data_IF_411680854392
#
_entry.id   IF_411680854392
#
_cell.length_a   1.000
_cell.length_b   1.000
_cell.length_c   1.000
_cell.angle_alpha   90.00
_cell.angle_beta   90.00
_cell.angle_gamma   90.00
#
_symmetry.space_group_name_H-M   'P 1'
#
loop_
_entity.id
_entity.type
_entity.pdbx_description
1 polymer ?
#
# COMPACT_ATOMS: atom_id res chain seq x y z
N UNK A 1 80.28 -5.78 8.86
CA UNK A 1 80.24 -7.20 8.24
C UNK A 1 80.09 -7.97 9.07
N UNK A 2 78.95 -8.82 9.70
CA UNK A 2 77.93 -9.47 8.77
C UNK A 2 77.81 -11.28 9.31
N UNK A 3 76.61 -11.37 10.07
CA UNK A 3 75.87 -12.43 10.56
C UNK A 3 76.79 -13.18 12.12
N UNK A 4 76.59 -13.43 13.11
CA UNK A 4 77.00 -14.36 13.69
C UNK A 4 75.48 -14.77 14.67
N UNK A 5 75.44 -15.96 14.38
CA UNK A 5 74.06 -17.33 14.97
C UNK A 5 74.43 -17.51 16.63
N UNK A 6 73.33 -17.92 17.03
CA UNK A 6 73.19 -19.03 17.79
C UNK A 6 72.92 -19.13 19.17
N UNK A 7 72.48 -19.10 20.62
CA UNK A 7 72.49 -19.80 21.12
C UNK A 7 73.14 -20.12 22.84
N UNK A 8 72.34 -19.70 23.48
CA UNK A 8 72.42 -20.57 25.00
C UNK A 8 71.24 -20.59 25.57
N UNK A 9 70.85 -21.66 26.54
CA UNK A 9 71.20 -23.20 26.89
C UNK A 9 70.24 -23.46 27.72
N UNK A 10 69.73 -24.53 27.27
CA UNK A 10 70.12 -26.20 28.44
C UNK A 10 70.07 -25.66 29.96
N UNK A 11 68.97 -26.16 30.48
CA UNK A 11 69.24 -27.72 31.22
C UNK A 11 67.63 -28.02 31.44
N UNK A 12 67.72 -29.30 31.02
CA UNK A 12 66.95 -30.55 31.95
C UNK A 12 66.91 -30.68 33.22
N UNK A 13 65.88 -32.00 33.08
CA UNK A 13 65.80 -32.88 34.25
C UNK A 13 65.16 -31.89 35.62
N UNK A 14 64.42 -32.18 36.08
CA UNK A 14 64.01 -33.54 36.66
C UNK A 14 63.07 -33.64 38.03
N UNK A 15 62.12 -33.59 38.13
CA UNK A 15 61.19 -34.52 38.61
C UNK A 15 60.94 -34.62 40.21
N UNK A 16 60.08 -35.37 40.67
CA UNK A 16 59.47 -35.79 42.23
C UNK A 16 60.38 -35.25 43.20
N UNK A 17 59.30 -35.45 44.49
CA UNK A 17 57.90 -35.82 44.93
C UNK A 17 57.78 -35.88 46.83
N UNK A 18 56.85 -35.34 46.71
CA UNK A 18 56.08 -36.05 48.62
C UNK A 18 55.54 -34.95 49.25
N UNK A 19 54.26 -34.63 49.36
CA UNK A 19 53.39 -35.14 50.04
C UNK A 19 53.04 -34.16 51.14
N UNK A 20 51.22 -33.88 51.63
CA UNK A 20 50.12 -34.95 52.09
C UNK A 20 49.35 -34.07 52.75
N UNK A 21 48.05 -34.04 52.50
CA UNK A 21 46.86 -33.16 53.66
C UNK A 21 45.99 -33.38 52.45
N UNK A 22 44.73 -34.46 53.01
CA UNK A 22 43.55 -34.25 52.35
C UNK A 22 42.19 -33.45 53.59
N UNK A 23 41.17 -32.91 52.61
CA UNK A 23 39.83 -32.83 52.81
C UNK A 23 38.59 -31.91 52.26
N UNK A 24 38.40 -31.84 51.71
CA UNK A 24 36.61 -32.21 51.40
C UNK A 24 35.74 -30.80 51.80
N UNK A 25 35.62 -30.14 51.25
CA UNK A 25 33.36 -29.73 51.10
C UNK A 25 33.13 -28.59 50.12
N UNK A 26 32.29 -28.80 49.35
CA UNK A 26 31.68 -28.22 48.51
C UNK A 26 31.33 -26.37 48.98
N UNK A 27 31.32 -25.50 48.47
CA UNK A 27 30.50 -24.10 48.46
C UNK A 27 30.49 -23.48 46.99
N UNK A 28 29.15 -23.57 46.58
CA UNK A 28 28.70 -22.37 45.58
C UNK A 28 29.38 -21.99 44.44
N UNK A 29 29.13 -22.30 42.82
CA UNK A 29 28.93 -21.07 42.42
C UNK A 29 27.67 -21.23 41.06
N UNK A 30 27.32 -20.13 41.59
CA UNK A 30 25.73 -19.48 40.98
C UNK A 30 26.10 -18.06 40.63
N UNK A 31 27.08 -17.24 39.49
CA UNK A 31 26.76 -16.59 39.07
C UNK A 31 26.16 -16.30 37.74
N UNK A 32 24.50 -15.83 38.00
CA UNK A 32 23.70 -15.42 37.66
C UNK A 32 24.18 -14.34 36.85
N UNK A 33 24.64 -13.89 35.48
CA UNK A 33 24.82 -13.35 35.09
C UNK A 33 23.41 -12.70 34.18
N UNK A 34 23.01 -11.63 34.64
CA UNK A 34 21.73 -10.77 34.64
C UNK A 34 22.23 -10.10 32.51
N UNK A 35 21.59 -11.09 31.98
CA UNK A 35 21.21 -10.13 30.47
C UNK A 35 20.77 -9.24 30.62
N UNK A 36 21.46 -8.02 30.27
CA UNK A 36 20.70 -6.92 30.15
C UNK A 36 19.84 -7.06 28.80
N UNK A 37 18.65 -6.98 28.71
CA UNK A 37 17.57 -7.33 27.57
C UNK A 37 18.18 -5.45 26.87
N UNK A 38 18.54 -5.82 25.50
CA UNK A 38 19.24 -4.09 24.53
C UNK A 38 17.74 -4.47 23.77
N UNK A 39 17.25 -3.40 23.59
CA UNK A 39 15.92 -3.21 22.86
C UNK A 39 16.99 -3.07 20.99
N UNK A 40 16.69 -4.15 20.23
CA UNK A 40 15.82 -4.31 19.01
C UNK A 40 14.76 -4.49 18.66
N UNK A 41 14.30 -3.13 19.30
CA UNK A 41 12.83 -2.65 18.04
C UNK A 41 13.02 -3.26 16.84
N UNK A 42 12.90 -3.75 16.34
CA UNK A 42 12.71 -4.01 14.74
C UNK A 42 11.44 -3.87 14.54
N UNK A 43 10.92 -2.86 14.10
CA UNK A 43 9.90 -2.27 13.56
C UNK A 43 9.11 -3.35 12.71
N UNK A 44 8.18 -4.22 13.48
CA UNK A 44 7.45 -4.85 13.18
C UNK A 44 7.00 -4.48 11.48
N UNK A 45 7.05 -4.27 10.56
CA UNK A 45 6.47 -3.98 9.14
C UNK A 45 5.56 -4.64 9.18
N UNK A 46 4.13 -4.91 10.38
CA UNK A 46 2.84 -5.74 10.00
C UNK A 46 2.43 -4.99 8.94
N UNK A 47 1.86 -5.44 7.53
CA UNK A 47 1.21 -5.35 6.81
C UNK A 47 -0.36 -4.81 7.75
N UNK A 48 -0.76 -4.28 7.56
CA UNK A 48 -1.83 -3.98 8.80
C UNK A 48 -3.17 -5.64 8.09
N UNK A 49 -3.55 -5.93 9.27
CA UNK A 49 -4.33 -6.94 9.26
C UNK A 49 -5.64 -6.26 9.21
N UNK A 50 -6.29 -6.45 7.93
CA UNK A 50 -7.88 -5.92 7.61
C UNK A 50 -8.21 -4.60 7.74
N UNK A 51 -9.24 -4.47 8.00
CA UNK A 51 -10.16 -3.20 8.45
C UNK A 51 -10.47 -3.25 9.66
N UNK A 52 -9.57 -3.73 10.30
CA UNK A 52 -10.39 -3.61 12.19
C UNK A 52 -8.89 -2.83 12.52
N UNK A 53 -8.11 -2.24 11.88
CA UNK A 53 -7.44 -1.24 12.30
C UNK A 53 -7.54 0.47 11.37
N UNK A 54 -7.98 0.46 10.43
CA UNK A 54 -8.01 1.46 10.01
C UNK A 54 -9.13 2.16 10.64
N UNK A 55 -9.31 3.58 11.18
CA UNK A 55 -9.89 4.82 11.23
C UNK A 55 -10.17 6.03 10.05
N UNK A 56 -9.98 5.98 9.50
CA UNK A 56 -10.55 6.57 8.07
C UNK A 56 -10.85 5.10 7.11
N UNK A 57 -12.64 5.52 6.43
CA UNK A 57 -12.85 4.79 5.10
C UNK A 57 -13.43 5.64 4.14
N UNK A 58 -12.59 5.18 2.94
CA UNK A 58 -13.64 5.95 2.02
C UNK A 58 -14.36 4.68 1.22
N UNK A 59 -15.53 4.70 1.37
CA UNK A 59 -16.56 3.81 0.95
C UNK A 59 -17.32 4.22 -0.36
N UNK A 60 -17.09 3.07 -1.80
CA UNK A 60 -17.85 3.83 -2.67
C UNK A 60 -18.76 2.12 -3.18
N UNK A 61 -20.16 2.80 -3.40
CA UNK A 61 -21.19 1.96 -3.64
C UNK A 61 -21.58 2.11 -4.92
N UNK A 62 -21.79 1.15 -6.03
CA UNK A 62 -22.81 0.92 -7.32
C UNK A 62 -23.66 -0.03 -6.90
N UNK A 63 -25.00 0.37 -7.82
CA UNK A 63 -26.06 -0.29 -7.73
C UNK A 63 -25.83 -1.42 -8.11
N UNK A 64 -24.91 -2.29 -8.78
CA UNK A 64 -24.71 -3.36 -9.33
C UNK A 64 -23.51 -3.84 -9.88
N UNK A 65 -22.69 -4.74 -10.21
CA UNK A 65 -21.46 -4.84 -10.94
C UNK A 65 -21.33 -4.33 -12.75
N UNK A 66 -22.21 -4.08 -13.24
CA UNK A 66 -22.28 -3.34 -14.00
C UNK A 66 -22.16 -1.87 -14.08
N UNK A 67 -22.80 -1.43 -13.09
CA UNK A 67 -23.03 0.06 -12.71
C UNK A 67 -21.87 1.05 -12.94
N UNK A 68 -21.91 2.02 -13.99
CA UNK A 68 -20.13 2.67 -14.00
C UNK A 68 -20.75 4.26 -12.98
N UNK A 69 -22.00 4.14 -12.54
CA UNK A 69 -21.91 5.80 -11.39
C UNK A 69 -22.29 4.58 -10.19
N UNK A 70 -21.49 5.83 -9.03
CA UNK A 70 -21.68 5.36 -7.37
C UNK A 70 -21.90 6.40 -6.95
N UNK A 71 -21.73 6.63 -5.82
CA UNK A 71 -21.66 7.35 -4.35
C UNK A 71 -20.13 6.45 -3.56
N UNK A 72 -19.76 7.82 -3.10
CA UNK A 72 -18.79 7.73 -2.21
C UNK A 72 -18.92 8.62 -1.04
N UNK A 73 -18.60 7.92 0.21
CA UNK A 73 -19.17 8.09 1.51
C UNK A 73 -17.79 8.03 2.12
N UNK A 74 -17.16 9.35 3.15
CA UNK A 74 -16.06 9.15 4.11
C UNK A 74 -16.74 8.55 5.23
N UNK A 75 -16.18 8.05 6.18
CA UNK A 75 -16.11 7.55 7.75
C UNK A 75 -15.16 7.73 8.13
N UNK A 76 -15.09 8.54 9.36
CA UNK A 76 -14.06 8.01 11.10
C UNK A 76 -14.57 6.96 11.78
N UNK A 77 -13.89 6.15 12.23
CA UNK A 77 -13.89 5.06 13.36
C UNK A 77 -13.46 6.15 14.86
N UNK A 78 -14.54 6.23 15.70
CA UNK A 78 -14.47 6.72 16.76
C UNK A 78 -15.28 5.61 18.22
N UNK A 79 -14.31 5.43 18.50
CA UNK A 79 -14.91 4.21 19.64
C UNK A 79 -15.25 2.56 19.36
N UNK A 80 -14.82 2.64 18.52
CA UNK A 80 -15.22 1.37 17.60
C UNK A 80 -16.47 1.32 16.49
N UNK A 81 -17.22 2.45 16.76
CA UNK A 81 -18.00 2.86 15.57
C UNK A 81 -17.59 3.51 14.33
N UNK A 82 -18.39 3.25 12.77
CA UNK A 82 -18.06 4.08 12.13
C UNK A 82 -19.29 5.64 12.06
N UNK A 83 -18.41 6.46 11.71
CA UNK A 83 -19.23 8.03 11.73
C UNK A 83 -19.26 8.23 10.00
N UNK A 84 -19.90 8.80 9.49
CA UNK A 84 -19.98 9.55 8.60
C UNK A 84 -19.45 11.21 8.76
N UNK A 85 -18.32 11.38 7.58
CA UNK A 85 -17.80 12.74 7.67
C UNK A 85 -18.15 13.39 6.08
N UNK A 86 -19.03 14.57 6.63
CA UNK A 86 -19.00 15.41 5.76
C UNK A 86 -20.57 14.59 4.38
N UNK A 87 -20.79 14.95 3.85
CA UNK A 87 -21.67 15.08 2.47
C UNK A 87 -21.19 13.93 1.85
N UNK A 88 -21.84 13.00 0.90
CA UNK A 88 -21.27 11.84 0.08
C UNK A 88 -21.73 12.74 -1.28
N UNK A 89 -20.57 11.95 -2.14
CA UNK A 89 -20.33 12.77 -3.61
C UNK A 89 -20.93 11.40 -4.72
N UNK A 90 -21.00 11.90 -5.81
CA UNK A 90 -21.17 11.08 -7.27
C UNK A 90 -19.83 10.82 -7.47
N UNK A 91 -19.62 9.48 -8.20
CA UNK A 91 -18.41 9.20 -8.39
C UNK A 91 -18.50 8.35 -9.77
N UNK A 92 -17.84 8.35 -10.69
CA UNK A 92 -17.81 7.27 -12.09
C UNK A 92 -16.60 6.19 -11.75
N UNK A 93 -17.19 5.49 -12.34
CA UNK A 93 -15.72 4.08 -12.08
C UNK A 93 -15.70 3.59 -13.43
N UNK A 94 -15.17 2.42 -13.60
CA UNK A 94 -14.50 1.79 -15.03
C UNK A 94 -16.06 2.07 -15.74
N UNK A 95 -15.73 1.84 -17.11
CA UNK A 95 -16.84 1.99 -18.16
C UNK A 95 -17.84 0.75 -18.09
N UNK A 96 -17.40 -0.09 -17.66
CA UNK A 96 -17.73 -1.87 -17.74
C UNK A 96 -18.53 -1.69 -16.43
N UNK A 97 -18.28 -1.08 -15.09
CA UNK A 97 -18.58 -1.28 -13.85
C UNK A 97 -17.41 -1.83 -12.81
N UNK A 98 -17.54 -2.75 -12.05
CA UNK A 98 -16.81 -3.19 -11.38
C UNK A 98 -16.20 -4.91 -11.32
N UNK A 99 -15.08 -5.29 -10.88
CA UNK A 99 -15.23 -6.88 -10.32
C UNK A 99 -13.96 -6.83 -9.43
N UNK A 100 -14.23 -8.46 -8.48
CA UNK A 100 -13.53 -8.55 -8.08
C UNK A 100 -12.15 -8.15 -8.49
N UNK A 101 -11.31 -7.61 -6.78
CA UNK A 101 -9.82 -7.05 -7.39
C UNK A 101 -8.77 -7.79 -6.39
N UNK A 102 -7.54 -7.68 -6.25
CA UNK A 102 -6.50 -7.88 -5.22
C UNK A 102 -6.17 -7.51 -4.30
N UNK A 103 -6.70 -7.00 -2.99
CA UNK A 103 -6.71 -6.04 -1.74
C UNK A 103 -6.54 -6.69 -0.71
N UNK A 104 -6.98 -5.86 0.27
CA UNK A 104 -7.13 -6.27 1.89
C UNK A 104 -8.10 -7.48 2.26
N UNK A 105 -8.74 -8.51 1.58
CA UNK A 105 -9.03 -9.32 1.65
C UNK A 105 -9.03 -10.59 1.08
N UNK A 106 -9.75 -11.65 1.59
CA UNK A 106 -9.80 -13.19 1.05
C UNK A 106 -10.29 -13.14 -0.47
N UNK A 107 -9.82 -13.93 -1.24
CA UNK A 107 -10.44 -14.30 -2.58
C UNK A 107 -12.07 -14.24 -2.62
N UNK A 108 -12.66 -13.79 -3.53
CA UNK A 108 -14.00 -13.61 -3.34
C UNK A 108 -14.14 -14.54 -4.97
N UNK A 109 -15.40 -14.84 -5.52
CA UNK A 109 -14.94 -15.95 -6.45
C UNK A 109 -17.48 -15.54 -6.76
N UNK A 110 -17.89 -14.95 -6.32
CA UNK A 110 -19.08 -14.77 -7.15
C UNK A 110 -19.56 -13.83 -8.10
N UNK A 111 -18.53 -13.17 -8.13
CA UNK A 111 -18.54 -12.23 -9.44
C UNK A 111 -17.33 -12.11 -10.31
N UNK A 112 -17.75 -10.82 -11.25
CA UNK A 112 -17.23 -10.72 -12.20
C UNK A 112 -15.53 -10.40 -11.22
N UNK A 113 -14.24 -11.24 -12.06
CA UNK A 113 -12.90 -10.83 -12.08
C UNK A 113 -12.00 -10.00 -12.40
N UNK A 114 -11.66 -9.18 -11.64
CA UNK A 114 -10.62 -7.96 -12.24
C UNK A 114 -9.02 -8.39 -13.34
N UNK A 115 -9.08 -7.76 -14.44
CA UNK A 115 -8.17 -8.31 -15.59
C UNK A 115 -7.82 -7.15 -15.93
N UNK A 116 -6.47 -6.91 -16.98
CA UNK A 116 -6.10 -6.29 -17.37
C UNK A 116 -6.87 -5.33 -18.68
N UNK A 117 -7.28 -4.55 -19.05
CA UNK A 117 -8.09 -3.89 -20.16
C UNK A 117 -9.75 -3.97 -20.06
N UNK A 118 -10.00 -4.75 -19.26
CA UNK A 118 -11.40 -5.37 -18.97
C UNK A 118 -12.54 -4.06 -18.93
N UNK A 119 -11.72 -2.88 -18.79
CA UNK A 119 -12.85 -1.54 -18.51
C UNK A 119 -13.54 -1.34 -17.07
N UNK A 120 -13.17 -2.31 -16.09
CA UNK A 120 -14.25 -2.50 -15.04
C UNK A 120 -12.99 -1.79 -13.70
N UNK A 121 -13.19 -1.49 -12.80
CA UNK A 121 -12.83 -0.83 -11.87
C UNK A 121 -12.75 -2.55 -10.40
N UNK A 122 -11.42 -1.97 -10.09
CA UNK A 122 -11.62 -3.23 -8.66
C UNK A 122 -12.21 -2.95 -7.29
N UNK A 123 -13.22 -3.87 -6.89
CA UNK A 123 -14.50 -4.41 -6.32
C UNK A 123 -13.30 -4.68 -5.32
N UNK A 124 -13.64 -4.71 -4.01
CA UNK A 124 -12.86 -4.97 -2.52
C UNK A 124 -11.99 -3.88 -1.61
N UNK A 125 -11.22 -4.22 -0.69
CA UNK A 125 -11.01 -3.22 -0.57
C UNK A 125 -9.26 -3.48 -0.15
N UNK A 126 -8.75 -1.96 -0.22
CA UNK A 126 -7.36 -1.24 -0.26
C UNK A 126 -7.05 -0.64 0.31
N UNK A 127 -5.47 -0.51 0.28
CA UNK A 127 -4.68 0.17 1.25
C UNK A 127 -5.01 2.13 0.15
N UNK A 128 -4.71 2.76 0.76
CA UNK A 128 -4.93 4.10 0.07
C UNK A 128 -2.88 4.83 0.08
N UNK A 129 -2.52 4.73 -0.94
CA UNK A 129 -1.39 4.64 -1.09
C UNK A 129 -1.08 6.12 -1.48
N UNK A 130 0.52 6.66 -1.95
CA UNK A 130 0.68 8.23 -2.27
C UNK A 130 -0.15 8.80 -2.95
N UNK A 131 -0.69 10.12 -2.99
CA UNK A 131 -1.62 10.83 -3.30
C UNK A 131 -0.28 11.31 -4.22
N UNK A 132 -0.65 11.91 -5.75
CA UNK A 132 -0.30 12.45 -7.03
C UNK A 132 -0.42 13.76 -7.48
N UNK A 133 -0.20 14.46 -7.70
CA UNK A 133 -0.80 15.77 -8.84
C UNK A 133 0.26 16.31 -9.51
N UNK A 134 -0.38 17.28 -10.10
CA UNK A 134 0.78 18.52 -10.77
C UNK A 134 1.09 19.41 -10.30
N UNK A 135 1.16 20.05 -9.19
CA UNK A 135 1.36 21.29 -8.53
C UNK A 135 2.68 20.38 -7.51
N UNK A 136 3.82 21.31 -7.21
CA UNK A 136 5.21 21.08 -6.45
C UNK A 136 4.16 20.64 -5.13
N UNK A 137 3.00 21.20 -4.39
CA UNK A 137 2.85 20.90 -3.21
C UNK A 137 1.10 20.58 -3.37
N UNK A 138 0.70 19.93 -2.28
CA UNK A 138 -1.16 20.06 -2.25
C UNK A 138 -1.01 19.86 -0.61
N UNK A 139 -2.06 20.49 0.02
CA UNK A 139 -2.92 20.15 1.15
C UNK A 139 -3.13 18.67 1.48
N UNK A 140 -2.41 17.90 2.24
CA UNK A 140 -2.30 16.78 2.03
C UNK A 140 -1.61 15.91 3.27
N UNK A 141 -2.05 15.04 3.99
CA UNK A 141 -1.25 14.47 4.81
C UNK A 141 -0.37 13.19 4.75
N UNK A 142 -0.90 12.54 3.22
CA UNK A 142 -0.43 11.29 3.07
C UNK A 142 0.67 11.63 2.03
N UNK A 143 1.45 10.63 1.65
CA UNK A 143 2.73 11.21 1.29
C UNK A 143 2.46 11.51 -0.66
N UNK A 144 3.04 12.75 -1.00
CA UNK A 144 2.70 13.33 -2.14
C UNK A 144 3.47 13.01 -2.95
N UNK A 145 3.98 12.77 -4.12
CA UNK A 145 4.98 13.03 -5.35
C UNK A 145 4.15 13.74 -6.61
N UNK A 146 5.12 15.11 -5.99
CA UNK A 146 4.78 16.06 -7.45
C UNK A 146 5.07 14.89 -8.93
N UNK A 147 4.62 15.21 -10.20
CA UNK A 147 4.33 14.23 -11.06
C UNK A 147 4.93 15.33 -12.17
N UNK A 148 5.92 15.03 -12.90
CA UNK A 148 7.05 15.10 -13.81
C UNK A 148 6.38 15.08 -15.42
N UNK A 149 6.94 15.43 -16.18
CA UNK A 149 6.40 15.15 -17.47
C UNK A 149 7.09 13.74 -17.96
N UNK A 150 8.32 13.04 -17.25
CA UNK A 150 8.52 11.75 -17.38
C UNK A 150 8.15 10.45 -16.56
N UNK A 151 6.97 11.11 -15.99
CA UNK A 151 6.56 10.17 -14.53
C UNK A 151 5.65 8.82 -15.67
N UNK A 152 5.51 7.86 -15.70
CA UNK A 152 4.32 6.90 -16.00
C UNK A 152 4.08 6.09 -15.35
N UNK A 153 2.62 5.42 -15.09
CA UNK A 153 2.42 4.04 -14.75
C UNK A 153 2.20 3.02 -15.58
N UNK A 154 2.97 2.15 -15.35
CA UNK A 154 3.62 0.59 -15.93
C UNK A 154 2.63 0.23 -16.19
N UNK A 155 1.61 -0.07 -16.91
CA UNK A 155 0.36 -0.49 -17.30
C UNK A 155 0.73 -1.97 -18.34
N UNK A 156 1.77 -2.24 -18.98
CA UNK A 156 2.29 -3.61 -19.36
C UNK A 156 2.73 -4.43 -18.82
N UNK A 157 1.80 -5.56 -18.91
CA UNK A 157 1.71 -6.45 -18.16
C UNK A 157 2.67 -7.44 -18.12
N UNK A 158 3.80 -7.70 -19.35
CA UNK A 158 4.98 -7.92 -19.34
C UNK A 158 5.93 -7.70 -18.44
N UNK A 159 5.93 -6.57 -18.24
CA UNK A 159 7.21 -5.44 -17.67
C UNK A 159 7.51 -5.80 -16.20
N UNK A 160 8.85 -5.47 -16.19
CA UNK A 160 9.15 -6.16 -14.50
C UNK A 160 8.90 -4.66 -13.24
N UNK A 161 8.47 -3.17 -14.21
CA UNK A 161 7.96 -2.48 -13.58
C UNK A 161 6.50 -1.92 -13.76
N UNK A 162 5.80 -3.35 -13.96
CA UNK A 162 4.18 -3.20 -13.96
C UNK A 162 3.64 -3.19 -12.83
N UNK A 163 2.56 -2.56 -12.70
CA UNK A 163 1.68 -1.51 -11.92
C UNK A 163 2.63 -0.68 -11.39
N UNK A 164 3.66 0.01 -11.66
CA UNK A 164 4.04 1.14 -10.85
C UNK A 164 4.62 2.34 -11.65
N UNK A 165 4.56 3.57 -10.81
CA UNK A 165 4.79 4.88 -11.25
C UNK A 165 5.98 4.76 -11.06
N UNK A 166 6.99 4.72 -12.46
CA UNK A 166 8.30 5.48 -12.42
C UNK A 166 8.54 6.23 -13.12
N UNK A 167 9.26 7.09 -13.27
CA UNK A 167 10.26 8.24 -14.16
C UNK A 167 11.51 7.43 -15.26
N UNK A 168 10.97 7.88 -16.32
CA UNK A 168 11.38 7.69 -17.68
C UNK A 168 13.42 7.89 -17.28
N UNK A 169 13.00 8.86 -17.07
CA UNK A 169 14.33 9.33 -17.28
C UNK A 169 15.35 9.05 -16.19
N UNK A 170 15.11 8.25 -14.71
CA UNK A 170 15.55 7.01 -14.41
C UNK A 170 16.10 5.54 -14.69
N UNK A 171 14.64 5.25 -15.58
CA UNK A 171 14.80 3.60 -15.84
C UNK A 171 15.03 3.43 -17.28
N UNK A 172 15.02 4.97 -18.14
CA UNK A 172 15.22 4.78 -19.11
C UNK A 172 14.23 4.62 -20.53
N UNK A 173 14.12 5.25 -21.54
CA UNK A 173 13.05 5.19 -22.14
C UNK A 173 12.05 3.97 -22.96
N UNK A 174 13.23 3.10 -23.27
CA UNK A 174 12.68 1.46 -23.58
C UNK A 174 12.15 0.72 -22.42
N UNK A 175 11.95 1.23 -21.14
CA UNK A 175 11.42 0.56 -19.94
C UNK A 175 10.08 1.02 -20.15
N UNK A 176 9.99 1.91 -20.54
CA UNK A 176 8.31 2.40 -20.45
C UNK A 176 8.15 2.18 -21.83
N UNK A 177 8.39 1.29 -22.89
CA UNK A 177 8.10 1.46 -24.14
C UNK A 177 6.79 0.71 -23.97
N UNK A 178 5.18 1.20 -24.87
CA UNK A 178 3.80 0.15 -24.86
C UNK A 178 3.09 0.48 -23.82
N UNK A 179 4.16 1.35 -22.95
CA UNK A 179 2.99 1.77 -21.74
C UNK A 179 2.09 3.19 -22.05
N UNK A 180 1.20 3.15 -21.58
CA UNK A 180 -0.06 4.16 -22.14
C UNK A 180 -0.48 5.14 -21.15
N UNK A 181 0.11 5.08 -19.83
CA UNK A 181 -0.61 5.81 -18.85
C UNK A 181 0.56 6.97 -18.55
N UNK A 182 0.74 8.13 -19.37
CA UNK A 182 1.62 9.17 -18.58
C UNK A 182 0.74 9.59 -17.18
N UNK A 183 1.63 10.28 -16.14
CA UNK A 183 1.09 10.94 -15.29
C UNK A 183 1.33 12.41 -15.55
N UNK A 184 1.87 12.81 -16.58
CA UNK A 184 1.68 14.53 -16.56
C UNK A 184 0.59 13.58 -18.19
N UNK A 185 -0.93 13.30 -17.99
CA UNK A 185 -1.50 13.70 -18.98
C UNK A 185 -2.38 15.23 -19.71
N UNK A 186 -1.38 16.24 -18.99
CA UNK A 186 -2.30 17.31 -20.08
C UNK A 186 -0.98 17.77 -20.87
N UNK A 187 0.18 16.86 -20.75
CA UNK A 187 1.34 17.02 -21.44
C UNK A 187 1.51 16.05 -22.56
N UNK A 188 0.98 15.08 -22.33
CA UNK A 188 1.10 14.34 -23.15
C UNK A 188 -0.32 13.33 -23.81
N UNK A 189 -1.74 13.66 -23.43
CA UNK A 189 -2.73 13.11 -23.59
C UNK A 189 -4.08 14.33 -24.12
N UNK A 190 -3.65 15.63 -24.73
CA UNK A 190 -4.27 16.74 -25.31
C UNK A 190 -4.95 17.64 -23.79
N UNK A 191 -3.83 17.81 -23.83
CA UNK A 191 -4.30 18.60 -22.23
C UNK A 191 -5.44 18.19 -21.33
N UNK A 192 -5.88 16.62 -21.25
CA UNK A 192 -6.51 16.13 -20.23
C UNK A 192 -6.07 16.15 -18.87
N UNK A 193 -6.87 17.06 -18.33
CA UNK A 193 -6.62 17.03 -16.54
C UNK A 193 -7.25 16.05 -15.48
N UNK A 194 -7.39 14.76 -15.60
CA UNK A 194 -7.49 13.55 -14.75
C UNK A 194 -6.77 13.54 -13.80
N UNK A 195 -5.21 13.68 -14.52
CA UNK A 195 -4.58 13.27 -13.25
C UNK A 195 -3.48 14.34 -12.43
N UNK A 196 -4.39 15.83 -12.43
CA UNK A 196 -3.74 16.85 -11.57
C UNK A 196 -3.87 16.82 -10.48
N UNK A 197 -4.94 16.14 -9.98
CA UNK A 197 -4.66 15.54 -8.06
C UNK A 197 -5.68 14.33 -8.18
N UNK A 198 -4.85 13.02 -7.29
CA UNK A 198 -5.38 11.97 -7.15
C UNK A 198 -4.44 10.95 -6.33
N UNK A 199 -4.90 9.91 -6.24
CA UNK A 199 -4.17 8.68 -4.79
C UNK A 199 -4.26 7.88 -5.83
N UNK A 200 -3.22 6.97 -5.06
CA UNK A 200 -2.80 5.31 -5.89
C UNK A 200 -4.04 4.24 -5.14
N UNK A 201 -4.72 3.87 -5.53
CA UNK A 201 -5.55 2.64 -5.11
C UNK A 201 -4.81 1.35 -5.22
N UNK A 202 -4.21 0.90 -4.12
CA UNK A 202 -2.99 -0.31 -3.88
C UNK A 202 -3.82 -1.55 -4.17
N UNK A 203 -4.59 -1.98 -5.44
CA UNK A 203 -4.85 -2.87 -6.01
C UNK A 203 -4.02 -3.70 -6.43
N UNK A 204 -3.74 -4.84 -6.89
CA UNK A 204 -2.69 -5.71 -7.49
C UNK A 204 -1.47 -5.21 -6.76
N UNK A 205 -1.40 -4.91 -5.83
CA UNK A 205 0.24 -4.42 -4.79
C UNK A 205 0.90 -5.45 -5.08
N UNK A 206 0.81 -6.72 -5.55
CA UNK A 206 1.99 -7.97 -5.63
C UNK A 206 2.21 -7.76 -7.13
N UNK A 207 1.59 -6.79 -8.02
CA UNK A 207 2.19 -6.85 -9.05
C UNK A 207 2.07 -8.12 -10.17
N UNK A 208 0.66 -9.14 -9.65
CA UNK A 208 0.33 -10.31 -10.22
C UNK A 208 0.07 -9.84 -12.09
N UNK A 209 0.77 -10.02 -13.17
CA UNK A 209 0.86 -10.05 -14.33
C UNK A 209 -0.50 -10.11 -14.89
N UNK A 210 -1.09 -9.16 -15.63
CA UNK A 210 -2.36 -9.42 -16.11
C UNK A 210 -3.76 -9.08 -15.01
N UNK A 211 -3.43 -8.66 -13.79
CA UNK A 211 -4.07 -9.06 -12.87
C UNK A 211 -4.97 -7.35 -12.77
N UNK A 212 -4.94 -6.49 -13.63
CA UNK A 212 -4.94 -4.81 -13.45
C UNK A 212 -4.20 -3.64 -13.14
N UNK A 213 -4.06 -2.79 -13.48
CA UNK A 213 -2.49 -1.43 -13.02
C UNK A 213 -3.22 -0.21 -13.02
N UNK A 214 -2.30 0.26 -12.52
CA UNK A 214 -2.93 1.97 -12.64
C UNK A 214 -4.16 2.05 -12.05
N UNK A 215 -4.59 1.56 -10.95
CA UNK A 215 -5.78 2.06 -10.71
C UNK A 215 -5.29 3.12 -9.48
N UNK A 216 -5.90 4.49 -9.91
CA UNK A 216 -6.84 5.28 -9.18
C UNK A 216 -7.21 6.34 -8.35
N UNK A 217 -7.47 6.85 -7.45
CA UNK A 217 -8.49 7.96 -7.51
C UNK A 217 -8.46 9.45 -8.29
N UNK A 218 -8.87 9.61 -8.89
CA UNK A 218 -8.19 10.83 -9.63
C UNK A 218 -10.00 11.75 -10.14
N UNK A 219 -9.29 12.94 -10.69
CA UNK A 219 -10.80 14.24 -11.05
C UNK A 219 -11.42 13.50 -12.65
N UNK A 220 -12.31 13.84 -12.55
CA UNK A 220 -13.61 13.69 -13.58
C UNK A 220 -12.76 14.35 -14.86
N UNK A 221 -13.08 13.87 -16.21
CA UNK A 221 -12.61 14.51 -17.39
C UNK A 221 -13.72 15.28 -17.86
N UNK A 222 -15.14 15.08 -17.24
CA UNK A 222 -15.99 15.71 -17.39
C UNK A 222 -17.28 15.29 -16.56
N UNK A 223 -18.23 15.69 -16.04
CA UNK A 223 -19.27 15.13 -15.28
C UNK A 223 -19.98 14.04 -15.57
N UNK A 224 -19.93 12.84 -15.35
CA UNK A 224 -20.40 11.58 -16.12
C UNK A 224 -19.40 10.83 -16.82
N UNK A 225 -18.32 11.31 -17.00
CA UNK A 225 -17.32 10.45 -18.02
C UNK A 225 -16.83 9.21 -17.26
N UNK A 226 -17.21 7.97 -17.37
CA UNK A 226 -16.51 6.98 -17.22
C UNK A 226 -14.92 6.75 -17.29
N UNK A 227 -14.27 5.83 -16.51
CA UNK A 227 -13.00 5.68 -16.02
C UNK A 227 -12.96 4.21 -17.24
N UNK A 228 -11.65 3.80 -17.07
CA UNK A 228 -11.33 2.65 -17.90
C UNK A 228 -10.96 1.54 -16.62
N UNK A 229 -10.68 2.02 -15.46
CA UNK A 229 -11.23 1.00 -14.11
C UNK A 229 -10.57 1.36 -12.73
N UNK A 230 -10.17 3.17 -13.18
CA UNK A 230 -9.66 4.02 -12.00
C UNK A 230 -11.87 4.29 -11.59
N UNK A 231 -11.12 5.28 -10.02
CA UNK A 231 -12.80 5.83 -9.58
C UNK A 231 -12.77 7.46 -9.67
N UNK A 232 -13.24 8.49 -10.21
CA UNK A 232 -13.21 10.02 -10.61
C UNK A 232 -14.36 10.06 -10.02
N UNK A 233 -14.22 11.69 -9.39
CA UNK A 233 -15.29 12.66 -9.08
C UNK A 233 -14.48 14.06 -9.15
N UNK A 234 -15.68 15.08 -9.02
CA UNK A 234 -14.92 16.21 -9.02
C UNK A 234 -13.79 17.29 -7.73
N UNK A 235 -13.18 17.58 -8.58
CA UNK A 235 -11.82 18.51 -8.18
C UNK A 235 -12.46 18.92 -6.47
N UNK A 236 -13.31 19.73 -6.17
CA UNK A 236 -13.82 19.93 -4.82
C UNK A 236 -13.62 18.57 -3.82
N UNK A 237 -14.18 18.25 -4.69
CA UNK A 237 -14.46 16.99 -3.90
C UNK A 237 -12.91 15.79 -3.57
N UNK A 238 -12.25 15.83 -4.49
CA UNK A 238 -10.82 15.37 -4.50
C UNK A 238 -9.84 15.98 -3.76
N UNK A 239 -10.35 17.25 -3.43
CA UNK A 239 -9.50 18.12 -2.52
C UNK A 239 -9.96 18.31 -1.04
N UNK A 240 -10.92 17.89 -1.15
CA UNK A 240 -11.79 18.05 0.41
C UNK A 240 -10.90 16.36 0.91
N UNK A 241 -10.77 15.23 0.26
CA UNK A 241 -10.57 13.77 0.44
C UNK A 241 -8.70 13.93 0.67
N UNK A 242 -8.10 14.54 -0.02
CA UNK A 242 -6.89 14.51 -0.01
C UNK A 242 -6.37 15.43 1.36
N UNK A 243 -7.29 16.48 1.95
CA UNK A 243 -6.94 17.10 2.97
C UNK A 243 -7.60 16.42 4.26
N UNK A 244 -8.32 15.68 4.09
CA UNK A 244 -8.81 14.88 4.91
C UNK A 244 -7.82 13.48 5.28
N UNK A 245 -7.32 12.95 4.42
CA UNK A 245 -7.09 11.69 4.83
C UNK A 245 -5.32 11.47 5.40
N UNK A 246 -5.34 10.69 6.22
CA UNK A 246 -4.13 10.85 7.00
C UNK A 246 -3.45 9.21 7.04
N UNK A 247 -2.63 9.27 6.87
CA UNK A 247 -1.85 7.84 6.89
C UNK A 247 -1.60 7.09 8.22
N UNK A 248 -1.30 8.10 9.12
CA UNK A 248 -1.50 7.64 10.59
C UNK A 248 -2.96 6.58 11.28
N UNK A 249 -3.89 7.16 10.76
CA UNK A 249 -5.29 6.84 10.37
C UNK A 249 -5.46 5.03 9.64
N UNK A 250 -4.28 5.03 8.96
CA UNK A 250 -4.31 3.88 8.21
C UNK A 250 -6.03 3.51 7.49
N UNK A 251 -5.80 4.45 6.20
CA UNK A 251 -7.19 4.94 5.70
C UNK A 251 -7.56 3.77 4.95
N UNK A 252 -8.44 3.02 4.63
CA UNK A 252 -8.65 2.21 3.29
C UNK A 252 -9.93 2.81 2.66
N UNK A 253 -9.59 2.10 1.19
CA UNK A 253 -10.59 2.20 0.04
C UNK A 253 -11.10 1.38 0.00
N UNK A 254 -13.02 1.37 0.06
CA UNK A 254 -13.86 0.19 -0.56
C UNK A 254 -14.59 0.42 -1.65
N UNK A 255 -14.21 -0.19 -2.64
CA UNK A 255 -15.58 -0.03 -3.84
C UNK A 255 -16.28 -1.79 -3.88
N UNK A 256 -17.76 -1.48 -3.47
CA UNK A 256 -18.41 -2.61 -3.64
C UNK A 256 -20.14 -2.40 -4.04
N UNK A 257 -20.35 -3.27 -5.05
CA UNK A 257 -22.13 -3.18 -5.40
C UNK A 257 -22.76 -3.44 -3.99
N UNK A 258 -23.77 -2.96 -4.17
CA UNK A 258 -24.57 -2.75 -3.05
C UNK A 258 -24.97 -4.10 -2.26
N UNK A 259 -25.04 -5.25 -3.21
CA UNK A 259 -25.54 -6.04 -2.94
C UNK A 259 -24.54 -7.10 -2.10
N UNK A 260 -23.23 -7.06 -2.52
CA UNK A 260 -22.11 -7.53 -1.65
C UNK A 260 -21.74 -6.59 -0.43
N UNK A 261 -22.01 -4.79 -0.44
CA UNK A 261 -21.98 -4.77 0.65
C UNK A 261 -22.89 -5.02 2.04
N UNK A 262 -23.95 -5.43 1.30
CA UNK A 262 -24.92 -5.83 2.34
C UNK A 262 -24.87 -7.11 2.76
N UNK A 263 -24.18 -8.12 2.27
CA UNK A 263 -23.67 -9.37 2.54
C UNK A 263 -22.38 -9.55 3.37
N UNK A 264 -21.27 -8.58 2.78
CA UNK A 264 -19.98 -7.85 3.61
C UNK A 264 -19.63 -7.31 4.73
N UNK A 265 -20.60 -6.12 4.44
CA UNK A 265 -20.51 -5.06 6.07
C UNK A 265 -19.88 -5.77 7.33
N UNK A 266 -20.57 -6.44 7.93
CA UNK A 266 -20.60 -7.48 9.41
C UNK A 266 -18.88 -7.99 9.17
N UNK A 267 -18.58 -9.08 7.89
CA UNK A 267 -17.31 -10.12 7.95
C UNK A 267 -16.44 -8.76 8.03
N UNK A 268 -16.30 -7.99 6.89
CA UNK A 268 -15.38 -6.62 6.78
C UNK A 268 -15.07 -5.62 7.70
N UNK A 269 -16.08 -5.39 8.56
CA UNK A 269 -16.17 -4.46 9.75
C UNK A 269 -16.26 -3.05 9.06
N UNK A 270 -17.21 -3.07 8.23
CA UNK A 270 -17.46 -1.81 7.48
C UNK A 270 -18.80 -1.08 8.75
N UNK A 271 -19.19 0.30 7.85
CA UNK A 271 -20.50 0.60 8.50
C UNK A 271 -21.72 -0.07 7.99
N UNK A 272 -22.45 0.26 9.10
CA UNK A 272 -23.90 -0.56 8.45
C UNK A 272 -24.39 -0.35 7.08
N UNK A 273 -25.49 -0.96 6.32
CA UNK A 273 -25.96 -0.41 5.31
C UNK A 273 -27.30 0.27 5.64
N UNK A 274 -27.93 1.51 5.02
CA UNK A 274 -28.85 2.13 5.21
C UNK A 274 -29.68 2.29 3.82
N UNK A 275 -30.92 2.58 3.92
CA UNK A 275 -31.75 2.20 2.54
C UNK A 275 -31.05 2.89 1.88
N UNK A 276 -30.55 2.93 0.44
CA UNK A 276 -30.29 3.50 -0.70
C UNK A 276 -28.66 4.01 -1.04
N UNK A 277 -28.20 3.14 0.12
CA UNK A 277 -26.12 3.08 0.08
C UNK A 277 -26.27 1.89 -0.53
#
# INVERSE_FOLDING_TARGET
MGGIETLHGSDDAANAAKGLGQRLRLALFAIAAAMTTACAGLGNDRVPDGPAQAQQLVLVTTADWDANQGRMQRFERAGGQWHAVGDAAAVTIGRAGSAWGLGLHAPQTDGPSKREGDGRAPAGMFRIGTAFGYAEDVATALPYAAMSASDYCIDVSQSPLYNRIVDAEQVGAAAIEGSTEPMRRDLHANGDQRYRQGFVIEHNASRVPGAGSCIFAHLWKAPGETTAGCTAMDDARMSQLLAWLKPQAQPVFVLLPRAEYRKLWKSWGLPQPVDGS
#
